data_IF_583883246749
#
_entry.id   IF_583883246749
#
_cell.length_a   1.000
_cell.length_b   1.000
_cell.length_c   1.000
_cell.angle_alpha   90.00
_cell.angle_beta   90.00
_cell.angle_gamma   90.00
#
_symmetry.space_group_name_H-M   'P 1'
#
loop_
_entity.id
_entity.type
_entity.pdbx_description
1 polymer ?
#
# COMPACT_ATOMS: atom_id res chain seq x y z
N UNK A 1 -11.42 6.57 6.87
CA UNK A 1 -10.52 7.59 6.88
C UNK A 1 -10.32 8.71 5.41
N UNK A 2 -11.49 8.18 4.51
CA UNK A 2 -11.31 9.15 3.40
C UNK A 2 -12.35 10.24 2.74
N UNK A 3 -13.57 10.46 3.65
CA UNK A 3 -14.49 10.86 3.40
C UNK A 3 -14.07 12.78 2.80
N UNK A 4 -14.00 13.09 1.74
CA UNK A 4 -13.97 14.05 1.37
C UNK A 4 -12.62 14.15 0.35
N UNK A 5 -11.40 13.33 0.78
CA UNK A 5 -10.08 13.52 -0.03
C UNK A 5 -10.40 12.92 -1.07
N UNK A 6 -10.16 13.61 -2.63
CA UNK A 6 -9.94 13.25 -3.55
C UNK A 6 -8.11 13.02 -4.27
N UNK A 7 -6.97 12.88 -3.25
CA UNK A 7 -5.97 12.51 -3.58
C UNK A 7 -5.85 11.98 -2.09
N UNK A 8 -4.73 10.83 -2.16
CA UNK A 8 -4.26 9.98 -1.14
C UNK A 8 -2.11 9.75 -1.43
N UNK A 9 -1.84 10.19 -0.65
CA UNK A 9 -0.38 9.73 -0.75
C UNK A 9 0.15 8.57 0.42
N UNK A 10 0.44 7.60 -0.20
CA UNK A 10 0.64 6.28 0.68
C UNK A 10 2.40 6.27 0.59
N UNK A 11 2.72 6.23 1.86
CA UNK A 11 4.54 6.04 1.83
C UNK A 11 3.94 4.90 3.01
N UNK A 12 4.74 3.77 2.58
CA UNK A 12 4.60 2.43 2.71
C UNK A 12 7.01 1.70 2.96
N UNK A 13 6.87 0.78 4.13
CA UNK A 13 8.26 0.03 3.77
C UNK A 13 7.67 -1.17 3.15
N UNK A 14 8.99 -2.10 3.42
CA UNK A 14 8.74 -3.47 2.78
C UNK A 14 9.45 -4.23 4.39
N UNK A 15 8.95 -5.07 4.91
CA UNK A 15 9.69 -6.02 5.71
C UNK A 15 9.12 -7.50 5.08
N UNK A 16 10.42 -8.00 5.93
CA UNK A 16 10.60 -9.80 5.45
C UNK A 16 10.74 -10.20 4.55
N UNK A 17 10.45 -11.07 3.23
CA UNK A 17 10.52 -11.35 2.36
C UNK A 17 9.64 -10.53 1.28
N UNK A 18 9.33 -9.23 1.52
CA UNK A 18 8.36 -8.59 0.40
C UNK A 18 7.22 -8.25 1.14
N UNK A 19 7.02 -8.67 2.52
CA UNK A 19 5.78 -8.41 3.11
C UNK A 19 5.49 -6.89 3.64
N UNK A 20 4.11 -6.49 3.92
CA UNK A 20 3.97 -5.56 4.55
C UNK A 20 3.93 -5.30 5.50
N UNK A 21 4.39 -4.43 6.39
CA UNK A 21 4.52 -3.92 7.60
C UNK A 21 3.34 -3.90 8.25
N UNK A 22 3.38 -4.81 9.78
CA UNK A 22 2.31 -4.82 10.08
C UNK A 22 1.53 -3.89 10.50
N UNK A 23 1.92 -2.31 10.73
CA UNK A 23 0.79 -1.18 10.73
C UNK A 23 0.19 -1.21 9.33
N UNK A 24 0.48 -2.10 8.61
CA UNK A 24 -0.45 -2.07 7.40
C UNK A 24 -0.79 -3.05 6.81
N UNK A 25 -1.09 -4.31 7.49
CA UNK A 25 -1.55 -5.45 7.31
C UNK A 25 -3.27 -5.51 6.80
N UNK A 26 -3.89 -4.76 7.86
CA UNK A 26 -5.12 -4.52 8.25
C UNK A 26 -5.33 -3.75 6.91
N UNK A 27 -4.57 -2.49 6.64
CA UNK A 27 -5.08 -1.69 5.59
C UNK A 27 -5.01 -2.22 4.27
N UNK A 28 -3.83 -3.34 3.99
CA UNK A 28 -3.46 -4.14 2.78
C UNK A 28 -4.57 -4.89 2.64
N UNK A 29 -5.45 -5.52 3.80
CA UNK A 29 -6.38 -6.49 3.88
C UNK A 29 -7.55 -5.88 3.28
N UNK A 30 -8.39 -5.05 3.67
CA UNK A 30 -9.10 -4.26 3.41
C UNK A 30 -9.43 -3.63 1.89
N UNK A 31 -8.17 -3.30 1.71
CA UNK A 31 -7.95 -3.09 0.16
C UNK A 31 -8.21 -4.10 -1.22
N UNK A 32 -7.87 -5.29 -0.25
CA UNK A 32 -8.07 -6.47 -0.98
C UNK A 32 -9.27 -7.17 -1.56
N UNK A 33 -10.00 -6.87 -0.13
CA UNK A 33 -11.40 -7.54 0.32
C UNK A 33 -12.30 -7.54 -0.82
N UNK A 34 -12.92 -8.50 -1.18
CA UNK A 34 -13.51 -8.64 -2.58
C UNK A 34 -15.07 -7.74 -2.48
N UNK A 35 -15.24 -6.49 -0.91
CA UNK A 35 -16.51 -6.36 -0.89
C UNK A 35 -15.57 -4.91 -0.90
N UNK A 36 -14.35 -4.42 -1.25
CA UNK A 36 -14.05 -3.00 -0.99
C UNK A 36 -14.52 -2.41 -2.12
N UNK A 37 -15.60 -1.30 -2.35
CA UNK A 37 -15.56 -0.34 -3.41
C UNK A 37 -15.00 0.25 -4.43
N UNK A 38 -14.86 0.62 -5.48
CA UNK A 38 -14.00 1.12 -6.42
C UNK A 38 -14.17 2.58 -5.69
N UNK A 39 -12.84 2.60 -5.97
CA UNK A 39 -12.09 4.56 -5.95
C UNK A 39 -12.33 5.01 -7.31
N UNK A 40 -13.12 5.23 -7.72
CA UNK A 40 -12.52 5.64 -9.05
C UNK A 40 -12.35 7.26 -9.12
N UNK A 41 -12.83 7.82 -8.58
CA UNK A 41 -12.66 9.36 -8.40
C UNK A 41 -11.15 9.92 -7.60
N UNK A 42 -10.31 8.45 -7.04
CA UNK A 42 -9.16 8.88 -6.48
C UNK A 42 -8.11 9.09 -6.91
N UNK A 43 -7.48 9.79 -6.77
CA UNK A 43 -5.84 9.95 -7.63
C UNK A 43 -5.19 9.53 -6.08
N UNK A 44 -4.15 8.90 -6.87
CA UNK A 44 -3.38 8.35 -5.39
C UNK A 44 -1.54 8.47 -5.82
N UNK A 45 -1.02 8.00 -4.85
CA UNK A 45 0.36 8.31 -5.68
C UNK A 45 1.43 7.13 -4.57
N UNK A 46 2.04 6.29 -4.86
CA UNK A 46 3.08 5.45 -3.82
C UNK A 46 4.18 5.99 -3.45
N UNK A 47 4.75 5.75 -2.45
CA UNK A 47 6.42 5.98 -2.08
C UNK A 47 6.70 4.64 -1.70
N UNK A 48 7.20 3.50 -2.33
CA UNK A 48 7.80 2.56 -1.52
C UNK A 48 9.39 2.52 -0.82
N UNK A 49 9.23 1.79 0.34
CA UNK A 49 10.74 2.21 0.69
C UNK A 49 11.27 1.08 0.95
N UNK A 50 12.09 0.80 0.58
CA UNK A 50 12.94 -0.51 0.56
C UNK A 50 14.52 -0.47 0.28
N UNK A 51 14.84 -1.92 0.61
CA UNK A 51 16.65 -2.15 0.04
C UNK A 51 16.93 -2.61 -0.81
N UNK A 52 17.79 -2.05 -1.84
CA UNK A 52 17.56 -2.97 -3.61
C UNK A 52 18.90 -3.84 -2.98
N UNK A 53 18.94 -4.20 -2.06
CA UNK A 53 20.08 -5.89 -1.36
C UNK A 53 18.84 -6.80 -1.48
N UNK A 54 17.95 -6.25 -0.92
CA UNK A 54 16.64 -7.91 -1.24
C UNK A 54 16.10 -8.07 -2.95
N UNK A 55 15.92 -9.57 -3.05
CA UNK A 55 15.44 -9.52 -3.54
C UNK A 55 13.78 -8.75 -4.31
N UNK A 56 13.02 -8.87 -3.39
CA UNK A 56 11.56 -8.09 -3.25
C UNK A 56 11.58 -6.73 -2.72
N UNK A 57 12.94 -6.31 -3.43
CA UNK A 57 13.06 -4.65 -3.47
C UNK A 57 11.89 -3.64 -3.66
N UNK A 58 11.34 -3.01 -2.59
CA UNK A 58 10.07 -2.43 -2.19
C UNK A 58 8.68 -3.00 -2.95
N UNK A 59 8.67 -4.13 -2.71
CA UNK A 59 7.71 -5.67 -2.80
C UNK A 59 5.94 -4.81 -2.10
N UNK A 60 6.14 -4.46 -0.85
CA UNK A 60 4.77 -3.90 -0.33
C UNK A 60 4.38 -2.48 -1.35
N UNK A 61 5.08 -1.83 -1.60
CA UNK A 61 4.86 -0.36 -2.40
C UNK A 61 4.65 -0.71 -3.93
N UNK A 62 5.04 -1.91 -4.37
CA UNK A 62 4.77 -2.07 -5.39
C UNK A 62 3.00 -3.07 -5.85
N UNK A 63 2.69 -4.06 -4.63
CA UNK A 63 1.60 -4.27 -4.47
C UNK A 63 0.34 -3.13 -4.53
N UNK A 64 0.64 -1.88 -3.51
CA UNK A 64 -0.28 -1.64 -3.26
C UNK A 64 -0.72 -0.82 -4.50
#
# INVERSE_FOLDING_TARGET
VTSGSSHVLIVTSTYGEGEMPDNAEMFWEELNAAEMPRLEDLSFAVLGLGDSGYDDFCQAGKDL
#
